data_IF_321859886182
#
_entry.id   IF_321859886182
#
_cell.length_a   1.000
_cell.length_b   1.000
_cell.length_c   1.000
_cell.angle_alpha   90.00
_cell.angle_beta   90.00
_cell.angle_gamma   90.00
#
_symmetry.space_group_name_H-M   'P 1'
#
loop_
_entity.id
_entity.type
_entity.pdbx_description
1 polymer ?
#
# COMPACT_ATOMS: atom_id res chain seq x y z
N UNK A 1 12.89 30.62 4.52
CA UNK A 1 14.07 30.62 5.04
C UNK A 1 14.00 29.09 5.87
N UNK A 2 15.55 28.68 5.89
CA UNK A 2 15.96 27.66 6.33
C UNK A 2 15.78 26.77 7.89
N UNK A 3 15.33 25.76 8.21
CA UNK A 3 15.69 25.49 9.20
C UNK A 3 15.67 23.87 8.62
N UNK A 4 16.27 23.13 8.43
CA UNK A 4 17.75 22.51 9.83
C UNK A 4 17.33 21.55 10.77
N UNK A 5 17.39 20.43 10.20
CA UNK A 5 18.07 19.07 11.44
C UNK A 5 18.43 19.47 13.24
N UNK A 6 17.56 18.75 13.60
CA UNK A 6 18.36 18.47 14.71
C UNK A 6 18.09 16.83 14.98
N UNK A 7 19.44 16.11 15.42
CA UNK A 7 19.40 15.22 15.78
C UNK A 7 20.52 15.23 17.26
N UNK A 8 20.42 14.56 18.27
CA UNK A 8 20.72 15.00 19.62
C UNK A 8 20.85 13.41 20.12
N UNK A 9 21.74 12.39 20.35
CA UNK A 9 22.74 12.75 21.62
C UNK A 9 23.05 11.02 22.10
N UNK A 10 24.18 10.11 21.28
CA UNK A 10 24.38 8.71 22.41
C UNK A 10 24.61 9.54 23.89
N UNK A 11 24.30 8.67 24.57
CA UNK A 11 24.71 8.78 26.07
C UNK A 11 26.36 8.28 26.29
N UNK A 12 27.17 8.91 26.67
CA UNK A 12 28.23 8.27 27.42
C UNK A 12 28.31 8.30 28.97
N UNK A 13 27.98 7.27 29.64
CA UNK A 13 28.53 6.80 31.19
C UNK A 13 29.63 6.33 31.05
N UNK A 14 30.82 6.45 32.33
CA UNK A 14 32.24 6.52 32.01
C UNK A 14 32.38 4.55 33.09
N UNK A 15 33.39 4.17 33.06
CA UNK A 15 33.63 2.84 33.73
C UNK A 15 34.55 3.37 35.10
N UNK A 16 34.35 2.72 35.87
CA UNK A 16 35.11 2.89 36.79
C UNK A 16 35.11 0.89 37.63
N UNK A 17 36.00 0.23 37.59
CA UNK A 17 36.08 -1.28 38.42
C UNK A 17 37.09 -0.77 39.74
N UNK A 18 36.81 -1.18 40.44
CA UNK A 18 37.47 -2.60 40.63
C UNK A 18 36.91 -4.35 41.87
N UNK A 19 37.42 -5.08 41.83
CA UNK A 19 38.15 -6.16 42.28
C UNK A 19 36.87 -7.68 43.21
N UNK A 20 36.62 -8.45 42.81
CA UNK A 20 37.09 -9.61 43.22
C UNK A 20 36.03 -10.38 43.98
N UNK A 21 35.15 -11.45 43.46
CA UNK A 21 34.70 -13.07 44.29
C UNK A 21 34.26 -14.18 43.33
N UNK A 22 35.15 -15.17 43.62
CA UNK A 22 35.05 -16.52 42.95
C UNK A 22 33.55 -17.28 43.54
N UNK A 23 32.55 -17.70 42.79
CA UNK A 23 31.80 -18.26 43.10
C UNK A 23 31.03 -19.20 41.69
N UNK A 24 31.21 -20.59 41.68
CA UNK A 24 30.88 -21.76 41.12
C UNK A 24 30.53 -21.62 39.76
N UNK A 25 30.50 -21.97 39.00
CA UNK A 25 29.72 -21.99 37.72
C UNK A 25 28.95 -23.61 37.43
N UNK A 26 27.64 -23.06 37.85
CA UNK A 26 26.88 -23.96 37.34
C UNK A 26 26.16 -23.70 36.18
N UNK A 27 26.83 -24.35 34.83
CA UNK A 27 26.19 -24.28 33.38
C UNK A 27 24.82 -25.07 33.79
N UNK A 28 23.75 -24.23 33.71
CA UNK A 28 22.79 -24.50 33.66
C UNK A 28 22.63 -24.34 31.69
N UNK A 29 22.61 -25.44 31.02
CA UNK A 29 22.52 -25.29 29.59
C UNK A 29 21.09 -24.96 29.51
N UNK A 30 20.65 -23.89 29.47
CA UNK A 30 18.95 -23.22 28.70
C UNK A 30 19.41 -23.81 27.16
N UNK A 31 18.45 -24.77 26.87
CA UNK A 31 18.24 -24.49 25.27
C UNK A 31 16.70 -23.41 25.15
N UNK A 32 17.61 -22.30 25.28
CA UNK A 32 16.98 -21.50 24.00
C UNK A 32 16.66 -21.84 22.83
N UNK A 33 15.73 -22.22 22.78
CA UNK A 33 14.61 -22.89 21.70
C UNK A 33 14.84 -21.60 20.79
N UNK A 34 16.04 -21.31 19.94
CA UNK A 34 15.71 -20.39 18.91
C UNK A 34 14.78 -20.68 18.02
N UNK A 35 13.75 -20.05 18.74
CA UNK A 35 12.58 -19.80 17.67
C UNK A 35 13.11 -19.49 15.71
N UNK A 36 13.42 -20.34 15.48
CA UNK A 36 14.02 -20.03 14.09
C UNK A 36 12.44 -20.18 12.53
N UNK A 37 11.99 -19.03 13.37
CA UNK A 37 10.79 -18.64 12.16
C UNK A 37 12.08 -18.27 11.15
N UNK A 38 12.05 -19.01 10.28
CA UNK A 38 12.88 -18.47 9.10
C UNK A 38 12.29 -17.26 8.95
N UNK A 39 13.38 -16.40 8.22
CA UNK A 39 12.96 -14.65 8.02
C UNK A 39 12.13 -14.91 6.88
N UNK A 40 11.31 -13.50 6.93
CA UNK A 40 10.28 -13.67 5.65
C UNK A 40 11.42 -12.46 4.70
N UNK A 41 10.70 -13.10 3.64
CA UNK A 41 11.60 -12.67 2.34
C UNK A 41 11.34 -11.02 1.91
N UNK A 42 12.14 -10.77 1.55
CA UNK A 42 12.01 -9.23 1.17
C UNK A 42 11.25 -9.09 0.49
N UNK A 43 11.43 -9.27 -0.75
CA UNK A 43 10.43 -9.19 -1.76
C UNK A 43 9.82 -10.98 -2.14
N UNK A 44 8.33 -10.80 -3.09
CA UNK A 44 8.34 -12.00 -3.36
C UNK A 44 9.04 -12.52 -4.87
N UNK A 45 9.08 -13.29 -5.72
CA UNK A 45 9.92 -13.71 -6.57
C UNK A 45 8.63 -13.34 -8.06
N UNK A 46 9.16 -12.35 -8.66
CA UNK A 46 8.85 -11.81 -9.46
C UNK A 46 9.25 -12.49 -10.59
N UNK A 47 7.93 -12.71 -12.00
CA UNK A 47 8.26 -13.56 -13.38
C UNK A 47 7.36 -12.88 -14.12
N UNK A 48 8.05 -11.85 -15.16
CA UNK A 48 7.13 -10.94 -16.07
C UNK A 48 6.96 -12.01 -17.16
N UNK A 49 6.94 -13.11 -17.31
CA UNK A 49 6.36 -14.15 -18.07
C UNK A 49 5.42 -14.90 -17.72
N UNK A 50 4.78 -14.58 -16.79
CA UNK A 50 3.56 -14.99 -15.71
C UNK A 50 1.95 -14.27 -15.62
N UNK A 51 2.41 -13.42 -17.05
CA UNK A 51 1.05 -12.59 -17.33
C UNK A 51 0.60 -11.92 -18.03
N UNK A 52 -0.35 -13.30 -18.87
CA UNK A 52 -1.08 -13.66 -20.04
C UNK A 52 -2.05 -12.53 -19.77
N UNK A 53 -2.87 -12.25 -19.28
CA UNK A 53 -4.01 -11.59 -18.96
C UNK A 53 -4.07 -10.31 -18.29
N UNK A 54 -2.89 -9.74 -18.11
CA UNK A 54 -2.61 -9.15 -16.57
C UNK A 54 -3.58 -7.76 -16.19
N UNK A 55 -4.52 -7.29 -17.38
CA UNK A 55 -5.52 -6.31 -17.24
C UNK A 55 -6.56 -6.72 -16.74
N UNK A 56 -7.07 -7.88 -17.06
CA UNK A 56 -8.32 -8.83 -16.82
C UNK A 56 -7.91 -8.99 -15.30
N UNK A 57 -8.11 -8.02 -14.26
CA UNK A 57 -8.04 -8.08 -12.82
C UNK A 57 -9.51 -8.70 -12.91
N UNK A 58 -9.94 -9.71 -12.03
CA UNK A 58 -11.10 -10.62 -11.83
C UNK A 58 -10.84 -11.22 -10.02
N UNK A 59 -9.89 -11.15 -9.50
CA UNK A 59 -9.26 -11.50 -7.99
C UNK A 59 -10.86 -11.29 -7.66
N UNK A 60 -10.77 -12.18 -6.79
CA UNK A 60 -12.12 -12.08 -5.88
C UNK A 60 -11.99 -11.60 -4.76
N UNK A 61 -10.93 -11.13 -4.18
CA UNK A 61 -11.05 -10.25 -3.08
C UNK A 61 -10.20 -8.33 -3.43
N UNK A 62 -10.01 -8.36 -4.59
CA UNK A 62 -9.63 -7.15 -5.34
C UNK A 62 -9.68 -7.03 -6.77
N UNK A 63 -11.15 -7.06 -7.30
CA UNK A 63 -11.26 -7.19 -8.46
C UNK A 63 -11.44 -5.09 -8.94
N UNK A 64 -10.35 -5.41 -10.19
CA UNK A 64 -10.39 -4.31 -10.79
C UNK A 64 -10.86 -3.79 -12.08
N UNK A 65 -12.16 -3.71 -11.91
CA UNK A 65 -13.05 -3.70 -13.40
C UNK A 65 -13.43 -1.66 -13.76
N UNK A 66 -12.83 -1.36 -14.82
CA UNK A 66 -12.63 0.02 -15.27
C UNK A 66 -13.89 0.60 -15.25
N UNK A 67 -13.70 1.95 -14.87
CA UNK A 67 -15.33 2.36 -14.56
C UNK A 67 -15.26 2.37 -12.95
N UNK A 68 -15.45 1.36 -12.15
CA UNK A 68 -15.73 1.24 -10.98
C UNK A 68 -14.62 2.42 -10.14
N UNK A 69 -15.88 2.99 -9.30
CA UNK A 69 -15.68 4.13 -7.93
C UNK A 69 -16.12 3.36 -6.87
N UNK A 70 -14.96 3.68 -6.15
CA UNK A 70 -14.96 3.44 -4.22
C UNK A 70 -14.82 4.78 -3.49
N UNK A 71 -15.38 5.00 -2.70
CA UNK A 71 -15.76 6.38 -2.01
C UNK A 71 -15.91 5.66 -0.24
N UNK A 72 -14.57 6.30 0.62
CA UNK A 72 -14.24 5.93 1.66
C UNK A 72 -14.72 6.99 2.28
N UNK A 73 -15.02 6.99 3.89
CA UNK A 73 -15.02 8.47 4.66
C UNK A 73 -14.66 7.44 6.07
N UNK A 74 -14.17 8.37 6.68
CA UNK A 74 -13.71 7.73 8.11
C UNK A 74 -12.94 9.36 8.70
N UNK A 75 -11.75 9.03 9.52
CA UNK A 75 -11.32 10.10 9.99
C UNK A 75 -9.74 9.11 10.32
N UNK A 76 -9.43 10.19 10.87
CA UNK A 76 -7.57 10.12 11.45
C UNK A 76 -7.17 10.98 12.26
N UNK A 77 -6.17 10.90 12.99
CA UNK A 77 -5.50 11.80 14.09
C UNK A 77 -4.39 12.22 13.60
N UNK A 78 -4.54 13.63 13.88
CA UNK A 78 -3.29 14.62 13.26
C UNK A 78 -2.26 14.82 14.47
N UNK A 79 -1.55 15.67 14.29
CA UNK A 79 -0.12 16.12 14.83
C UNK A 79 -0.75 16.56 16.12
N UNK A 80 -1.59 16.99 16.18
CA UNK A 80 -2.44 17.47 17.98
C UNK A 80 -2.90 16.66 18.79
N UNK A 81 -3.53 15.37 17.80
CA UNK A 81 -4.06 14.19 18.67
C UNK A 81 -5.69 14.59 18.14
N UNK A 82 -5.44 15.59 17.64
CA UNK A 82 -7.21 15.09 17.55
C UNK A 82 -7.76 14.61 15.91
N UNK A 83 -9.17 14.04 16.16
CA UNK A 83 -9.78 13.33 14.96
C UNK A 83 -10.11 14.36 13.74
N UNK A 84 -9.61 14.16 12.86
CA UNK A 84 -10.25 15.14 11.80
C UNK A 84 -11.05 14.02 10.37
N UNK A 85 -11.88 14.40 10.28
CA UNK A 85 -12.41 13.78 8.99
C UNK A 85 -11.36 13.56 7.56
N UNK A 86 -11.44 12.21 7.26
CA UNK A 86 -10.83 11.96 6.47
C UNK A 86 -11.42 11.28 5.12
N UNK A 87 -11.31 10.63 4.14
CA UNK A 87 -11.82 11.08 2.60
C UNK A 87 -10.90 10.62 1.47
N UNK A 88 -11.41 8.91 1.16
CA UNK A 88 -9.96 8.00 0.25
C UNK A 88 -11.59 8.22 -1.18
N UNK A 89 -10.85 8.53 -2.19
CA UNK A 89 -11.80 8.13 -3.59
C UNK A 89 -10.81 6.82 -4.43
N UNK A 90 -10.95 5.82 -4.52
CA UNK A 90 -10.16 5.07 -5.40
C UNK A 90 -10.99 4.89 -7.00
N UNK A 91 -10.53 5.05 -8.44
CA UNK A 91 -11.21 5.60 -9.34
C UNK A 91 -10.69 4.42 -9.96
N UNK A 92 -10.68 2.80 -10.68
CA UNK A 92 -10.34 2.57 -11.42
C UNK A 92 -10.48 2.84 -12.82
N UNK A 93 -9.18 3.25 -13.47
CA UNK A 93 -10.00 3.36 -15.03
C UNK A 93 -9.31 2.67 -16.04
N UNK A 94 -9.74 2.82 -17.12
CA UNK A 94 -9.50 2.19 -18.78
C UNK A 94 -8.31 2.44 -19.32
N UNK A 95 -7.32 3.22 -18.52
CA UNK A 95 -5.86 3.46 -18.84
C UNK A 95 -5.10 2.40 -18.57
N UNK A 96 -4.01 2.36 -19.33
CA UNK A 96 -2.74 1.23 -19.07
C UNK A 96 -1.38 1.67 -18.97
N UNK A 97 -0.65 1.02 -18.46
CA UNK A 97 0.80 1.58 -18.28
C UNK A 97 1.59 0.40 -18.20
N UNK A 98 2.69 0.41 -19.17
CA UNK A 98 3.79 -0.66 -19.38
C UNK A 98 4.77 -1.03 -18.49
N UNK A 99 5.00 -1.58 -17.30
CA UNK A 99 6.24 -1.34 -16.63
C UNK A 99 6.64 -2.73 -16.97
N UNK A 100 7.81 -3.24 -16.99
CA UNK A 100 8.80 -4.31 -17.21
C UNK A 100 8.15 -5.32 -17.96
N UNK A 101 8.01 -4.89 -19.16
CA UNK A 101 6.79 -5.21 -20.11
C UNK A 101 5.67 -6.17 -20.27
N UNK A 102 5.03 -6.23 -18.60
CA UNK A 102 3.53 -6.00 -18.59
C UNK A 102 2.38 -4.84 -18.49
N UNK A 103 1.32 -5.12 -19.27
CA UNK A 103 0.24 -4.06 -18.97
C UNK A 103 -0.44 -3.99 -18.25
N UNK A 104 -0.33 -2.91 -17.32
CA UNK A 104 -0.60 -2.50 -15.95
C UNK A 104 -1.99 -1.97 -15.87
N UNK A 105 -2.95 -2.35 -15.47
CA UNK A 105 -4.40 -1.56 -15.35
C UNK A 105 -4.06 -0.20 -14.07
N UNK A 106 -4.35 0.76 -14.24
CA UNK A 106 -3.96 2.08 -13.65
C UNK A 106 -5.35 2.26 -12.79
N UNK A 107 -4.99 2.61 -11.40
CA UNK A 107 -6.18 2.97 -10.41
C UNK A 107 -5.87 4.68 -10.32
N UNK A 108 -6.39 5.66 -10.46
CA UNK A 108 -6.23 6.97 -10.04
C UNK A 108 -7.15 7.26 -8.73
N UNK A 109 -6.20 7.61 -7.83
CA UNK A 109 -6.73 7.25 -6.47
C UNK A 109 -6.76 9.02 -5.78
N UNK A 110 -7.22 9.26 -4.60
CA UNK A 110 -7.50 10.70 -4.19
C UNK A 110 -7.72 10.70 -2.58
N UNK A 111 -6.95 11.43 -1.99
CA UNK A 111 -6.86 11.27 -0.54
C UNK A 111 -7.36 12.75 -0.29
N UNK A 112 -8.17 12.93 0.83
CA UNK A 112 -8.49 14.11 1.57
C UNK A 112 -8.61 14.00 2.74
N UNK A 113 -8.16 15.01 3.34
CA UNK A 113 -8.24 15.35 5.18
C UNK A 113 -8.77 16.77 5.06
N UNK A 114 -9.90 16.42 5.96
CA UNK A 114 -10.27 17.99 6.40
C UNK A 114 -11.14 18.46 5.22
N UNK A 115 -11.07 17.89 4.28
CA UNK A 115 -12.04 18.41 2.62
C UNK A 115 -10.94 18.83 1.43
N UNK A 116 -9.79 18.91 2.61
CA UNK A 116 -8.46 19.39 1.25
C UNK A 116 -7.71 18.19 0.39
N UNK A 117 -7.32 18.38 -0.54
CA UNK A 117 -6.75 17.13 -1.41
C UNK A 117 -5.31 17.25 -0.69
N UNK A 118 -4.58 16.20 -0.16
CA UNK A 118 -3.83 15.85 0.45
C UNK A 118 -2.59 14.76 -0.50
N UNK A 119 -3.58 14.09 -1.31
CA UNK A 119 -2.60 13.22 -2.08
C UNK A 119 -3.41 12.89 -3.47
N UNK A 120 -2.64 12.86 -4.28
CA UNK A 120 -3.18 12.42 -5.79
C UNK A 120 -2.02 11.04 -5.96
N UNK A 121 -2.67 9.95 -6.50
CA UNK A 121 -2.08 8.78 -6.64
C UNK A 121 -2.21 8.12 -8.31
N UNK A 122 -1.32 7.63 -8.71
CA UNK A 122 -1.30 6.28 -9.88
C UNK A 122 -0.69 5.51 -9.59
N UNK A 123 -1.85 4.41 -9.41
CA UNK A 123 -0.87 3.14 -8.83
C UNK A 123 -1.28 2.36 -9.87
N UNK A 124 -0.71 1.24 -10.35
CA UNK A 124 -0.56 0.44 -11.28
C UNK A 124 -0.28 -1.01 -10.64
N UNK A 125 -1.55 -1.93 -11.35
CA UNK A 125 -1.40 -3.14 -10.95
C UNK A 125 -1.84 -3.75 -12.19
N UNK A 126 -1.40 -5.49 -12.03
CA UNK A 126 -1.43 -6.72 -12.89
C UNK A 126 -2.00 -7.90 -12.03
N UNK A 127 -2.64 -8.74 -13.20
CA UNK A 127 -3.01 -9.64 -12.56
C UNK A 127 -2.25 -11.05 -13.17
N UNK A 128 -1.25 -11.68 -12.37
CA UNK A 128 -0.69 -12.81 -12.73
C UNK A 128 -1.62 -14.04 -13.29
N UNK A 129 -1.35 -15.10 -13.43
CA UNK A 129 -1.77 -16.61 -14.23
C UNK A 129 -2.32 -17.30 -13.34
N UNK A 130 -2.11 -17.29 -11.71
CA UNK A 130 -2.18 -18.02 -10.47
C UNK A 130 -3.23 -16.91 -10.18
N UNK A 131 -3.33 -15.67 -10.55
CA UNK A 131 -4.69 -14.35 -10.07
C UNK A 131 -4.42 -13.70 -8.67
N UNK A 132 -2.86 -13.31 -8.66
CA UNK A 132 -2.64 -12.47 -7.75
C UNK A 132 -2.81 -11.39 -8.17
N UNK A 133 -3.10 -10.25 -7.61
CA UNK A 133 -2.90 -9.24 -7.83
C UNK A 133 -1.72 -8.32 -7.75
N UNK A 134 -0.92 -7.96 -8.33
CA UNK A 134 0.50 -7.18 -8.22
C UNK A 134 0.38 -5.86 -8.26
N UNK A 135 1.11 -5.32 -7.23
CA UNK A 135 1.18 -3.71 -7.06
C UNK A 135 2.61 -3.37 -8.14
N UNK A 136 2.68 -3.05 -8.94
CA UNK A 136 4.07 -2.83 -9.82
C UNK A 136 4.14 -1.10 -9.74
N UNK A 137 4.04 -0.54 -9.01
CA UNK A 137 4.44 0.65 -8.55
C UNK A 137 2.99 1.99 -8.50
N UNK A 138 3.59 2.91 -8.35
CA UNK A 138 2.90 4.19 -7.59
C UNK A 138 3.70 5.34 -8.55
N UNK A 139 2.66 6.30 -8.97
CA UNK A 139 3.05 8.06 -8.21
C UNK A 139 2.26 8.87 -7.20
N UNK A 140 2.51 8.75 -6.43
CA UNK A 140 1.81 9.97 -5.40
C UNK A 140 2.59 10.88 -5.28
N UNK A 141 1.40 11.64 -5.27
CA UNK A 141 2.07 13.25 -5.31
C UNK A 141 1.23 14.04 -4.51
N UNK A 142 1.98 14.32 -3.31
CA UNK A 142 1.54 14.92 -1.72
C UNK A 142 1.44 16.91 -1.95
N UNK A 143 0.04 17.10 -1.31
CA UNK A 143 -0.19 18.98 -1.15
C UNK A 143 0.02 19.27 0.05
N UNK A 144 0.73 20.58 0.41
CA UNK A 144 0.76 21.13 1.14
C UNK A 144 0.32 22.59 1.10
N UNK A 145 -1.09 23.05 1.39
CA UNK A 145 -1.55 24.33 1.08
C UNK A 145 -1.61 24.15 -0.41
N UNK A 146 -2.08 23.11 -1.07
CA UNK A 146 -2.54 23.15 -2.43
C UNK A 146 -1.25 23.09 -3.78
N UNK A 147 0.09 23.88 -3.16
CA UNK A 147 1.38 23.06 -4.02
C UNK A 147 1.84 21.87 -3.46
N UNK A 148 2.57 21.25 -5.09
CA UNK A 148 3.35 20.15 -4.58
C UNK A 148 4.69 19.90 -3.64
N UNK A 149 4.68 19.10 -2.62
CA UNK A 149 5.06 19.10 -0.92
C UNK A 149 6.29 17.73 -1.71
N UNK A 150 5.57 16.58 -2.24
CA UNK A 150 6.59 15.35 -2.10
C UNK A 150 5.95 14.81 -3.39
N UNK A 151 6.41 14.19 -4.11
CA UNK A 151 6.12 12.66 -5.33
C UNK A 151 6.76 11.76 -4.79
N UNK A 152 7.07 10.62 -3.53
CA UNK A 152 7.80 9.62 -3.71
C UNK A 152 7.62 8.25 -4.43
N UNK A 153 7.94 8.64 -5.63
CA UNK A 153 7.35 7.81 -6.57
C UNK A 153 8.47 6.39 -7.16
N UNK A 154 7.85 4.99 -6.72
CA UNK A 154 8.58 4.16 -7.37
C UNK A 154 7.98 3.53 -8.32
N UNK A 155 8.71 2.71 -9.46
CA UNK A 155 8.29 2.02 -10.35
C UNK A 155 9.08 0.22 -10.04
N UNK A 156 8.05 -0.45 -10.59
CA UNK A 156 9.46 -2.26 -10.37
C UNK A 156 10.11 -1.91 -11.56
N UNK A 157 11.76 -2.75 -11.44
CA UNK A 157 12.30 -3.01 -12.24
C UNK A 157 13.76 -1.11 -11.95
N UNK A 158 13.12 -0.46 -11.43
CA UNK A 158 14.02 1.12 -11.23
C UNK A 158 14.06 1.28 -10.08
N UNK A 159 15.54 1.70 -9.81
CA UNK A 159 16.25 2.25 -8.96
C UNK A 159 15.90 0.78 -7.72
N UNK A 160 16.13 -0.80 -8.29
CA UNK A 160 16.10 -1.48 -7.16
C UNK A 160 15.02 -1.81 -6.64
N UNK A 161 13.48 -1.08 -7.09
CA UNK A 161 12.75 -1.46 -7.16
C UNK A 161 11.73 -2.58 -7.53
N UNK A 162 10.71 -2.76 -6.69
CA UNK A 162 10.43 -4.90 -7.22
C UNK A 162 9.17 -4.92 -6.71
N UNK A 163 8.07 -4.90 -7.54
CA UNK A 163 6.49 -5.50 -7.92
C UNK A 163 6.25 -6.77 -6.39
N UNK A 164 5.39 -5.96 -5.99
CA UNK A 164 4.87 -6.69 -4.57
C UNK A 164 3.00 -7.09 -4.64
N UNK A 165 2.76 -8.32 -3.90
CA UNK A 165 1.32 -9.22 -4.24
C UNK A 165 0.57 -7.86 -3.10
N UNK A 166 -0.24 -7.13 -3.88
CA UNK A 166 -1.55 -6.53 -2.85
C UNK A 166 -2.71 -7.19 -2.42
N UNK A 167 -2.87 -8.01 -3.84
CA UNK A 167 -4.19 -9.04 -3.12
C UNK A 167 -3.46 -10.62 -3.50
N UNK A 168 -3.71 -11.93 -2.60
CA UNK A 168 -3.04 -13.24 -3.38
C UNK A 168 -4.73 -13.69 -3.60
N UNK A 169 -4.20 -14.55 -4.80
CA UNK A 169 -5.54 -15.58 -5.02
C UNK A 169 -6.01 -15.83 -3.65
N UNK A 170 -5.52 -16.61 -3.12
CA UNK A 170 -5.91 -17.84 -2.11
C UNK A 170 -5.55 -17.33 -0.89
N UNK A 171 -5.89 -16.23 -0.29
CA UNK A 171 -5.41 -15.68 0.99
C UNK A 171 -5.78 -16.88 2.01
N UNK A 172 -4.77 -16.93 3.23
CA UNK A 172 -5.17 -18.46 4.08
C UNK A 172 -4.59 -17.86 5.37
N UNK A 173 -5.03 -17.58 6.61
CA UNK A 173 -4.84 -17.62 8.03
C UNK A 173 -3.80 -18.40 8.10
N UNK A 174 -2.59 -17.89 8.78
CA UNK A 174 -1.30 -18.73 9.30
C UNK A 174 -0.53 -18.65 8.31
N UNK A 175 -0.90 -18.14 7.01
CA UNK A 175 0.35 -18.31 6.35
C UNK A 175 1.01 -16.93 6.50
N UNK A 176 2.40 -16.90 5.61
CA UNK A 176 3.80 -16.00 6.05
C UNK A 176 3.23 -14.68 5.83
N UNK A 177 3.58 -13.53 6.26
CA UNK A 177 3.40 -12.48 5.35
C UNK A 177 4.36 -12.32 4.23
N UNK A 178 3.47 -11.28 3.27
CA UNK A 178 3.95 -11.07 1.51
C UNK A 178 4.32 -9.87 1.32
N UNK A 179 5.53 -8.81 0.62
CA UNK A 179 5.44 -8.29 -0.13
C UNK A 179 4.52 -7.14 -0.76
N UNK A 180 4.10 -6.03 -0.48
CA UNK A 180 3.35 -5.30 -1.08
C UNK A 180 3.81 -4.47 -2.50
N UNK A 181 5.69 -4.40 -1.84
CA UNK A 181 6.24 -3.75 -2.89
C UNK A 181 7.24 -3.41 -2.06
N UNK A 182 8.61 -3.41 -3.01
CA UNK A 182 9.82 -3.20 -2.59
C UNK A 182 10.76 -2.09 -2.92
N UNK A 183 10.96 -0.79 -2.57
CA UNK A 183 11.17 0.51 -3.42
C UNK A 183 12.42 0.97 -2.03
N UNK A 184 13.31 0.79 -1.97
CA UNK A 184 13.94 1.15 -1.07
C UNK A 184 14.67 2.49 -1.20
N UNK A 185 14.70 3.43 -2.83
CA UNK A 185 15.00 4.46 -2.98
C UNK A 185 14.06 5.32 -2.14
N UNK A 186 12.42 5.36 -1.76
CA UNK A 186 11.71 5.70 -1.20
C UNK A 186 10.98 5.21 0.24
N UNK A 187 11.92 4.33 0.82
CA UNK A 187 11.23 3.65 2.07
C UNK A 187 10.30 2.98 1.86
N UNK A 188 9.44 2.32 0.57
CA UNK A 188 8.56 1.66 0.78
C UNK A 188 9.09 -0.17 0.97
N UNK A 189 8.18 -0.67 2.08
CA UNK A 189 9.07 -1.95 2.26
C UNK A 189 7.59 -2.49 2.84
N UNK A 190 6.42 -2.42 2.48
CA UNK A 190 4.71 -2.53 3.10
C UNK A 190 5.19 -4.72 2.97
N UNK A 191 4.23 -4.75 4.02
CA UNK A 191 4.26 -6.23 3.81
C UNK A 191 2.80 -6.90 4.08
N UNK A 192 1.56 -7.38 3.61
CA UNK A 192 0.70 -7.96 4.04
C UNK A 192 0.76 -9.37 4.55
N UNK A 193 -0.34 -9.58 5.78
CA UNK A 193 -0.47 -10.53 6.34
C UNK A 193 -2.00 -10.58 6.65
N UNK A 194 -2.53 -12.38 6.32
CA UNK A 194 -3.79 -12.17 6.29
C UNK A 194 -3.73 -12.94 8.15
N UNK A 195 -4.66 -11.87 8.49
CA UNK A 195 -4.89 -11.53 9.94
C UNK A 195 -6.19 -12.70 10.41
N UNK A 196 -7.57 -12.28 9.72
CA UNK A 196 -8.75 -12.92 9.95
C UNK A 196 -9.60 -13.31 8.70
N UNK A 197 -10.37 -14.27 8.42
CA UNK A 197 -11.18 -14.96 7.46
C UNK A 197 -12.59 -14.91 8.03
N UNK A 198 -13.80 -14.90 7.31
CA UNK A 198 -14.85 -15.50 7.96
C UNK A 198 -15.77 -14.66 8.68
N UNK A 199 -15.05 -13.44 8.78
CA UNK A 199 -15.91 -12.39 9.59
C UNK A 199 -17.08 -11.86 9.51
N UNK A 200 -17.99 -11.21 10.03
CA UNK A 200 -19.06 -10.14 9.54
C UNK A 200 -18.51 -8.78 10.03
N UNK A 201 -18.54 -7.67 8.34
CA UNK A 201 -18.05 -6.51 9.17
C UNK A 201 -19.41 -5.98 8.56
N UNK A 202 -19.70 -4.52 9.36
CA UNK A 202 -21.02 -3.49 8.81
C UNK A 202 -19.88 -2.21 8.22
N UNK A 203 -20.58 -1.64 6.99
CA UNK A 203 -20.15 0.00 6.72
C UNK A 203 -21.41 0.57 6.08
N UNK A 204 -21.51 1.72 6.21
CA UNK A 204 -22.20 2.66 6.45
C UNK A 204 -23.66 2.10 5.04
N UNK A 205 -22.64 1.15 3.78
CA UNK A 205 -23.66 0.80 3.03
C UNK A 205 -24.14 -0.56 3.17
N UNK A 206 -23.78 -1.18 3.94
CA UNK A 206 -23.94 -2.50 4.08
C UNK A 206 -23.39 -3.52 5.40
N UNK A 207 -24.11 -4.65 5.67
CA UNK A 207 -23.48 -5.68 5.99
C UNK A 207 -22.87 -6.60 5.31
N UNK A 208 -21.08 -6.99 5.24
CA UNK A 208 -20.87 -8.19 4.97
C UNK A 208 -20.39 -9.57 5.37
N UNK A 209 -20.73 -10.64 4.84
CA UNK A 209 -20.61 -11.92 5.41
C UNK A 209 -19.04 -12.37 4.49
N UNK A 210 -18.45 -13.38 5.31
CA UNK A 210 -17.06 -13.75 4.67
C UNK A 210 -15.91 -12.68 4.44
N UNK A 211 -15.92 -11.88 5.49
CA UNK A 211 -14.81 -11.19 4.94
C UNK A 211 -13.05 -11.38 5.41
N UNK A 212 -12.60 -10.78 4.28
CA UNK A 212 -11.00 -11.21 4.49
C UNK A 212 -10.30 -9.87 5.41
N UNK A 213 -9.62 -10.63 6.21
CA UNK A 213 -8.63 -8.99 6.88
C UNK A 213 -7.04 -9.12 7.05
N UNK A 214 -6.52 -8.16 6.12
CA UNK A 214 -5.28 -8.10 5.63
C UNK A 214 -4.55 -7.26 6.57
N UNK A 215 -3.66 -7.58 8.11
CA UNK A 215 -2.63 -6.66 8.47
C UNK A 215 -1.23 -5.97 7.38
N UNK A 216 -1.41 -4.37 7.24
CA UNK A 216 -0.47 -4.28 6.53
C UNK A 216 0.52 -3.29 7.45
N UNK A 217 2.04 -3.88 7.34
CA UNK A 217 2.79 -2.72 8.14
C UNK A 217 3.95 -3.21 7.62
N UNK A 218 5.23 -1.72 8.01
CA UNK A 218 6.58 -1.45 7.53
C UNK A 218 7.68 -1.95 8.34
N UNK A 219 9.22 -2.00 7.72
CA UNK A 219 10.12 -2.36 8.29
C UNK A 219 10.05 -1.62 9.09
N UNK A 220 10.05 -0.16 8.75
CA UNK A 220 9.89 1.22 9.22
C UNK A 220 9.37 1.66 10.65
N UNK A 221 8.16 0.75 11.00
CA UNK A 221 7.17 0.85 11.97
C UNK A 221 6.66 -0.13 11.89
N UNK A 222 7.23 -1.17 12.76
CA UNK A 222 6.82 -2.78 13.30
C UNK A 222 5.71 -2.82 14.02
N UNK A 223 5.57 -1.44 14.82
CA UNK A 223 4.51 -1.56 15.66
C UNK A 223 3.21 -0.72 15.39
N UNK A 224 3.62 -0.18 14.14
CA UNK A 224 2.04 0.57 13.53
C UNK A 224 1.52 -0.44 12.41
N UNK A 225 -0.04 -1.01 12.58
CA UNK A 225 -0.33 -1.66 11.21
C UNK A 225 -1.73 -1.11 10.55
N UNK A 226 -1.90 -1.04 9.70
CA UNK A 226 -3.28 -0.86 9.04
C UNK A 226 -3.99 -2.03 8.84
N UNK A 227 -5.05 -2.37 9.44
CA UNK A 227 -6.02 -3.49 8.86
C UNK A 227 -7.28 -3.08 7.69
N UNK A 228 -6.90 -3.63 6.82
CA UNK A 228 -7.92 -3.87 5.38
C UNK A 228 -8.81 -4.99 5.77
N UNK A 229 -9.85 -4.37 5.13
CA UNK A 229 -11.34 -5.09 5.34
C UNK A 229 -11.79 -6.02 3.87
N UNK A 230 -11.88 -6.80 3.49
CA UNK A 230 -11.96 -7.11 1.86
C UNK A 230 -13.20 -8.23 1.94
N UNK A 231 -14.38 -7.39 1.06
CA UNK A 231 -15.51 -8.09 0.92
C UNK A 231 -15.48 -9.08 -0.73
N UNK A 232 -15.73 -10.28 -0.77
CA UNK A 232 -15.68 -10.59 -2.23
C UNK A 232 -16.68 -10.14 -3.50
N UNK A 233 -15.91 -9.80 -4.44
CA UNK A 233 -16.40 -9.06 -5.64
C UNK A 233 -16.42 -7.56 -5.33
N UNK A 234 -16.15 -7.31 -3.94
CA UNK A 234 -16.31 -5.68 -3.96
C UNK A 234 -14.82 -4.40 -3.54
N UNK A 235 -13.97 -5.71 -2.93
CA UNK A 235 -12.67 -4.59 -2.67
C UNK A 235 -12.12 -4.80 -1.20
N UNK A 236 -11.99 -3.64 -1.04
CA UNK A 236 -11.57 -2.96 0.20
C UNK A 236 -13.06 -2.74 0.79
N UNK A 237 -13.50 -2.59 1.90
CA UNK A 237 -14.93 -2.37 2.71
C UNK A 237 -14.34 -1.39 3.94
N UNK A 238 -13.07 -1.55 4.35
CA UNK A 238 -13.20 -0.86 5.71
C UNK A 238 -11.38 -1.07 5.96
N UNK A 239 -10.93 0.46 6.33
CA UNK A 239 -9.54 0.33 6.92
C UNK A 239 -10.01 0.54 8.18
N UNK A 240 -9.01 0.14 9.36
CA UNK A 240 -8.42 0.45 10.73
C UNK A 240 -6.99 0.04 10.81
N UNK A 241 -7.24 0.31 12.45
CA UNK A 241 -5.62 -0.08 12.99
C UNK A 241 -5.65 -0.60 14.06
N UNK A 242 -4.02 -1.51 13.99
CA UNK A 242 -3.62 -1.96 15.34
C UNK A 242 -1.80 -1.50 15.77
N UNK A 243 -2.13 -1.29 17.17
CA UNK A 243 -0.30 -0.88 17.47
C UNK A 243 -0.06 0.42 18.24
N UNK A 244 0.91 0.93 19.29
CA UNK A 244 0.94 1.85 19.44
C UNK A 244 1.93 2.13 18.98
N UNK A 245 2.10 2.26 17.62
CA UNK A 245 3.17 3.18 16.79
C UNK A 245 2.63 3.57 15.82
N UNK A 246 1.48 3.20 15.95
CA UNK A 246 0.31 3.54 14.49
C UNK A 246 -0.33 5.47 15.20
N UNK A 247 0.42 5.84 14.54
CA UNK A 247 -0.17 7.65 15.11
C UNK A 247 -1.27 8.38 14.10
N UNK A 248 -1.66 7.77 12.79
CA UNK A 248 -2.75 7.96 12.53
C UNK A 248 -3.82 7.80 12.97
N UNK A 249 -4.02 6.59 13.14
CA UNK A 249 -5.37 5.87 13.65
C UNK A 249 -6.26 5.58 12.78
N UNK A 250 -6.03 5.54 11.43
CA UNK A 250 -6.52 5.88 10.64
C UNK A 250 -8.18 4.43 10.53
N UNK A 251 -9.27 5.17 10.52
CA UNK A 251 -10.54 4.74 9.96
C UNK A 251 -11.34 4.93 8.97
N UNK A 252 -11.31 4.14 8.24
CA UNK A 252 -12.04 4.49 6.92
C UNK A 252 -13.17 3.03 6.55
N UNK A 253 -14.55 3.78 5.80
CA UNK A 253 -15.61 2.76 5.92
C UNK A 253 -16.03 3.12 4.15
N UNK A 254 -15.91 1.91 3.53
CA UNK A 254 -16.95 2.35 2.43
C UNK A 254 -18.26 2.62 2.22
N UNK A 255 -18.52 3.86 2.09
CA UNK A 255 -19.78 4.97 1.76
C UNK A 255 -20.41 5.18 0.50
N UNK A 256 -19.87 4.58 -0.50
CA UNK A 256 -20.67 4.54 -1.95
C UNK A 256 -19.12 3.73 -2.97
N UNK A 257 -20.50 2.89 -3.43
CA UNK A 257 -19.53 2.10 -4.93
C UNK A 257 -20.74 2.20 -5.85
N UNK A 258 -20.01 2.87 -6.87
CA UNK A 258 -20.49 2.76 -8.52
C UNK A 258 -19.75 2.52 -9.28
N UNK A 259 -20.30 1.77 -10.97
CA UNK A 259 -19.88 1.64 -12.34
C UNK A 259 -20.02 3.10 -12.76
N UNK A 260 -19.73 3.71 -13.35
CA UNK A 260 -19.30 4.97 -13.95
C UNK A 260 -19.82 4.53 -15.43
N UNK A 261 -20.67 5.23 -16.11
CA UNK A 261 -21.01 5.02 -17.51
C UNK A 261 -19.77 5.93 -17.98
N UNK A 262 -19.99 5.75 -19.90
CA UNK A 262 -18.82 6.23 -20.31
C UNK A 262 -18.19 7.65 -20.41
N UNK A 263 -19.82 8.42 -20.06
CA UNK A 263 -19.05 9.53 -19.88
C UNK A 263 -18.58 10.23 -18.62
N UNK A 264 -18.76 9.36 -17.43
CA UNK A 264 -18.15 9.07 -15.91
C UNK A 264 -16.76 8.72 -16.15
N UNK A 265 -16.57 7.60 -16.92
CA UNK A 265 -15.03 7.31 -17.07
C UNK A 265 -14.14 8.03 -18.34
N UNK A 266 -14.57 8.79 -19.09
CA UNK A 266 -14.18 9.70 -19.86
C UNK A 266 -13.30 11.06 -19.62
N UNK A 267 -14.34 11.24 -17.98
CA UNK A 267 -14.25 12.65 -17.48
C UNK A 267 -12.69 12.04 -16.44
N UNK A 268 -12.92 10.91 -15.77
CA UNK A 268 -12.09 10.05 -15.32
C UNK A 268 -10.61 10.14 -15.87
N UNK A 269 -10.54 9.17 -17.19
CA UNK A 269 -9.28 9.46 -17.40
C UNK A 269 -9.03 10.80 -17.70
N UNK A 270 -9.76 11.61 -18.18
CA UNK A 270 -9.14 12.93 -18.49
C UNK A 270 -7.87 13.72 -17.39
N UNK A 271 -8.85 13.27 -15.93
CA UNK A 271 -7.74 13.57 -14.78
C UNK A 271 -6.96 12.58 -14.24
N UNK A 272 -7.08 11.50 -14.91
CA UNK A 272 -5.49 10.79 -14.88
C UNK A 272 -4.63 10.84 -15.62
N UNK A 273 -4.85 11.23 -17.08
CA UNK A 273 -4.13 11.79 -17.59
C UNK A 273 -3.23 13.55 -17.05
N UNK A 274 -4.27 14.45 -16.12
CA UNK A 274 -2.95 15.36 -15.89
C UNK A 274 -2.09 14.78 -15.24
N UNK A 275 -2.65 13.72 -14.05
CA UNK A 275 -1.23 13.47 -13.06
C UNK A 275 -0.38 12.62 -13.92
N UNK A 276 -0.61 12.18 -14.68
CA UNK A 276 0.26 11.28 -15.81
C UNK A 276 1.16 12.39 -16.15
N UNK A 277 1.02 13.49 -16.81
CA UNK A 277 1.98 14.66 -17.26
C UNK A 277 2.42 15.62 -16.14
N UNK A 278 1.99 15.70 -14.91
CA UNK A 278 2.63 16.06 -13.82
C UNK A 278 3.60 14.94 -13.53
N UNK A 279 3.78 13.90 -12.93
CA UNK A 279 4.54 12.93 -12.94
C UNK A 279 5.44 12.77 -14.25
N UNK A 280 5.90 12.71 -15.10
CA UNK A 280 6.60 13.25 -16.10
C UNK A 280 7.49 14.69 -15.67
N UNK A 281 6.86 15.31 -15.23
CA UNK A 281 7.17 16.95 -14.86
C UNK A 281 8.37 16.41 -13.63
N UNK A 282 7.49 16.24 -12.84
CA UNK A 282 8.36 15.89 -11.36
C UNK A 282 9.48 14.82 -10.87
N UNK A 283 9.19 13.36 -11.49
CA UNK A 283 9.72 12.15 -11.49
C UNK A 283 10.31 11.91 -12.71
N UNK A 284 11.16 12.72 -13.05
CA UNK A 284 11.95 12.19 -14.39
C UNK A 284 12.83 11.21 -14.28
N UNK A 285 13.33 10.73 -13.32
CA UNK A 285 14.40 9.81 -13.56
C UNK A 285 13.83 8.86 -12.76
N UNK A 286 12.38 8.35 -12.32
CA UNK A 286 11.80 7.44 -11.93
C UNK A 286 10.72 7.16 -12.96
N UNK A 287 9.57 7.90 -12.94
CA UNK A 287 8.25 7.99 -13.63
C UNK A 287 9.19 8.38 -15.17
N UNK A 288 9.36 9.19 -15.17
CA UNK A 288 9.79 9.61 -16.56
C UNK A 288 10.67 8.81 -17.34
N UNK A 289 10.99 7.78 -17.15
CA UNK A 289 11.80 6.39 -17.86
C UNK A 289 10.96 5.27 -18.09
N UNK A 290 9.43 5.49 -18.20
CA UNK A 290 8.04 4.70 -18.25
C UNK A 290 7.92 5.27 -19.73
N UNK A 291 7.47 4.22 -20.40
CA UNK A 291 6.09 4.85 -21.51
C UNK A 291 4.74 5.24 -21.33
N UNK A 292 4.25 5.70 -21.94
CA UNK A 292 3.38 6.98 -21.71
C UNK A 292 1.96 5.81 -21.24
N UNK A 293 0.71 6.38 -20.42
CA UNK A 293 -0.93 5.68 -20.37
C UNK A 293 -1.32 5.74 -21.74
N UNK A 294 -1.42 4.79 -21.98
CA UNK A 294 -2.18 4.29 -23.10
C UNK A 294 -3.99 3.70 -22.30
N UNK A 295 -4.65 4.51 -23.33
CA UNK A 295 -6.41 3.87 -22.99
C UNK A 295 -6.13 2.75 -23.64
N UNK A 296 -7.16 1.52 -23.32
CA UNK A 296 -7.29 0.09 -23.18
C UNK A 296 -8.31 0.38 -23.88
N UNK A 297 -7.99 -0.12 -25.40
CA UNK A 297 -9.04 -0.20 -26.46
C UNK A 297 -9.52 -1.68 -26.24
N UNK A 298 -11.00 -1.82 -26.25
CA UNK A 298 -10.98 -3.29 -26.21
C UNK A 298 -11.12 -3.55 -27.08
N UNK A 299 -10.26 -4.82 -27.33
CA UNK A 299 -10.97 -5.86 -28.27
C UNK A 299 -12.31 -6.61 -27.85
N UNK A 300 -13.07 -6.47 -28.31
CA UNK A 300 -14.31 -7.39 -28.43
C UNK A 300 -14.22 -8.91 -28.49
#
# INVERSE_FOLDING_TARGET
>A
MKAKHMGFSQRRMAILTPLWAIILTFTWFALSSKDTRAQDKKHENFDADNFDNPTQIDNNWMPLKPGMRYVYAGTTIDDQGEAVPHRVVINVTDLTKVIEGIRCRVSWDLDYSSGELVEAELAFFAQDNDGNVWRMGEIPVEYEDGEVADAPCWISGIKGSVAGISMRAEPKVGARSYSQGWAPSVGFTDRGQVDQMGITTCVPMKCYEDVLVVAEGSEAEPDAQQLKYFAHGVGNIKVGWRGEGEKTQEVLRLVDVMQLGADGLAKMRKQAMKLEKLGYEISKDVYGKTPPLKQETGTN
#
